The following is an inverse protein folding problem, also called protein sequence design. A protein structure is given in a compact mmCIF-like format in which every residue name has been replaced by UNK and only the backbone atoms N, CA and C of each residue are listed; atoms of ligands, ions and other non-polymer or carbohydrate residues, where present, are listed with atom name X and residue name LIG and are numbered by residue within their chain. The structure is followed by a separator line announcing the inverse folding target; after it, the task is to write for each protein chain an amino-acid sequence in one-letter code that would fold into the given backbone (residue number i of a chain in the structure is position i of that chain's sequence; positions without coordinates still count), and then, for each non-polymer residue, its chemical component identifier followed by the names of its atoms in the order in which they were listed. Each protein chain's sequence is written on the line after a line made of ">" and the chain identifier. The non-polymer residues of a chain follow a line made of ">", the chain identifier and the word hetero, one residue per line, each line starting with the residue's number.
data_IF_589551576671
#
_entry.id   IF_589551576671
#
_cell.length_a   1.000
_cell.length_b   1.000
_cell.length_c   1.000
_cell.angle_alpha   90.00
_cell.angle_beta   90.00
_cell.angle_gamma   90.00
#
_symmetry.space_group_name_H-M   'P 1'
#
loop_
_entity.id
_entity.type
_entity.pdbx_description
1 polymer ?
#
# COMPACT_ATOMS: atom_id res chain seq x y z
N UNK A 1 23.01 1.19 8.71
CA UNK A 1 21.70 1.12 7.84
C UNK A 1 21.16 2.65 8.42
N UNK A 2 21.01 3.88 7.89
CA UNK A 2 20.06 4.72 8.59
C UNK A 2 18.68 3.74 8.50
N UNK A 3 17.87 3.71 9.76
CA UNK A 3 16.50 2.53 8.90
C UNK A 3 15.32 3.87 8.59
N UNK A 4 14.89 3.85 7.73
CA UNK A 4 13.57 4.45 7.40
C UNK A 4 12.71 4.63 8.35
N UNK A 5 12.71 4.07 9.33
CA UNK A 5 12.23 4.11 11.26
C UNK A 5 12.60 5.55 11.78
N UNK A 6 13.87 6.38 11.15
CA UNK A 6 14.44 7.41 12.56
C UNK A 6 13.39 8.21 11.33
N UNK A 7 13.82 8.34 9.61
CA UNK A 7 13.19 9.34 9.07
C UNK A 7 11.58 9.53 9.51
N UNK A 8 11.07 8.66 9.67
CA UNK A 8 9.71 8.38 9.77
C UNK A 8 9.73 8.89 11.63
N UNK A 9 9.96 8.55 12.44
CA UNK A 9 9.88 9.22 13.97
C UNK A 9 9.96 10.57 14.36
N UNK A 10 11.44 10.58 13.54
CA UNK A 10 12.31 11.82 14.06
C UNK A 10 12.91 12.41 12.67
N UNK A 11 11.72 13.13 11.93
CA UNK A 11 12.21 13.97 10.33
C UNK A 11 12.79 15.08 10.66
N UNK A 12 12.64 15.69 11.94
CA UNK A 12 13.37 17.29 12.29
C UNK A 12 14.70 16.70 12.79
N UNK A 13 15.06 15.58 13.63
CA UNK A 13 16.69 15.01 13.80
C UNK A 13 17.27 14.94 12.47
N UNK A 14 16.86 14.25 11.56
CA UNK A 14 17.58 13.99 10.62
C UNK A 14 17.84 15.49 9.78
N UNK A 15 16.88 16.40 9.63
CA UNK A 15 17.28 17.62 9.14
C UNK A 15 18.27 18.29 10.15
N UNK A 16 17.98 18.26 11.34
CA UNK A 16 18.98 19.16 12.05
C UNK A 16 20.27 18.64 11.84
N UNK A 17 20.54 17.43 11.99
CA UNK A 17 21.85 16.47 11.58
C UNK A 17 22.30 16.61 10.06
N UNK A 18 21.64 16.67 9.27
CA UNK A 18 21.71 17.07 7.45
C UNK A 18 22.18 18.44 7.40
N UNK A 19 21.68 19.34 8.34
CA UNK A 19 22.14 20.75 8.53
C UNK A 19 23.92 20.87 8.93
N UNK A 20 23.95 20.35 10.42
CA UNK A 20 25.10 19.93 10.92
C UNK A 20 26.06 19.52 10.07
N UNK A 21 26.09 18.55 9.30
CA UNK A 21 26.97 17.98 8.38
C UNK A 21 27.17 18.62 6.90
N UNK A 22 26.45 19.95 7.02
CA UNK A 22 26.54 20.80 5.44
C UNK A 22 25.58 20.29 4.00
N UNK A 23 25.29 19.15 4.78
CA UNK A 23 23.93 18.36 3.90
C UNK A 23 22.80 19.02 3.32
N UNK A 24 22.59 20.60 3.46
CA UNK A 24 21.59 20.84 3.21
C UNK A 24 20.64 19.98 1.73
N UNK A 25 21.67 20.25 0.69
CA UNK A 25 21.18 19.65 -0.64
C UNK A 25 20.29 18.21 -0.37
N UNK A 26 19.97 17.63 0.92
CA UNK A 26 19.67 16.26 0.52
C UNK A 26 18.25 16.46 2.26
N UNK A 27 18.05 17.75 2.22
CA UNK A 27 17.20 18.40 3.27
C UNK A 27 15.20 18.13 2.79
N UNK A 28 15.70 17.94 0.86
CA UNK A 28 14.35 17.76 0.45
C UNK A 28 14.38 16.31 0.28
N UNK A 29 14.95 15.26 0.37
CA UNK A 29 14.84 14.07 0.65
C UNK A 29 14.19 13.75 1.63
N UNK A 30 14.56 13.91 2.82
CA UNK A 30 13.62 13.73 4.02
C UNK A 30 12.16 13.51 3.52
N UNK A 31 11.93 14.72 2.96
CA UNK A 31 10.32 14.87 2.89
C UNK A 31 9.98 13.72 1.20
N UNK A 32 10.84 13.79 0.47
CA UNK A 32 10.27 12.70 -0.25
C UNK A 32 9.91 11.45 0.03
N UNK A 33 11.16 10.68 0.61
CA UNK A 33 11.35 9.54 1.62
C UNK A 33 9.98 9.18 2.27
N UNK A 34 9.49 10.56 3.15
CA UNK A 34 8.51 10.52 3.68
C UNK A 34 7.17 10.27 2.87
N UNK A 35 6.99 10.84 1.77
CA UNK A 35 5.78 10.96 1.07
C UNK A 35 5.92 9.62 0.59
N UNK A 36 6.78 8.87 -0.14
CA UNK A 36 6.75 7.60 -0.52
C UNK A 36 6.35 6.53 0.10
N UNK A 37 7.09 6.77 1.68
CA UNK A 37 6.54 5.70 2.67
C UNK A 37 5.12 6.09 3.26
N UNK A 38 4.73 7.31 2.89
CA UNK A 38 3.43 7.16 2.99
C UNK A 38 2.57 6.54 2.22
N UNK A 39 2.79 6.79 0.86
CA UNK A 39 2.07 5.90 -0.14
C UNK A 39 2.19 4.58 -0.22
N UNK A 40 3.09 4.26 -0.30
CA UNK A 40 3.71 2.85 0.11
C UNK A 40 2.76 2.36 1.06
N UNK A 41 2.52 2.59 2.29
CA UNK A 41 1.71 2.29 3.05
C UNK A 41 0.84 2.11 2.69
N UNK A 42 0.08 3.01 2.58
CA UNK A 42 -1.36 3.68 2.06
C UNK A 42 -1.51 2.53 0.88
N UNK A 43 -1.07 2.35 0.00
CA UNK A 43 -1.37 1.69 -1.18
C UNK A 43 -1.67 -0.39 -0.48
N UNK A 44 -0.09 -0.03 0.42
CA UNK A 44 0.04 -1.81 0.96
C UNK A 44 -1.74 -2.11 2.02
N UNK A 45 -2.10 -1.13 2.36
CA UNK A 45 -3.53 -1.23 3.30
C UNK A 45 -4.22 -1.57 2.80
N UNK A 46 -4.44 -0.48 1.29
CA UNK A 46 -5.59 -0.63 0.26
C UNK A 46 -5.68 -2.14 -0.01
N UNK A 47 -4.18 -2.61 -0.76
CA UNK A 47 -4.53 -4.03 -1.28
C UNK A 47 -4.79 -5.13 -0.32
N UNK A 48 -3.89 -5.11 1.32
CA UNK A 48 -4.55 -5.74 2.37
C UNK A 48 -6.63 -5.99 2.67
N UNK A 49 -7.00 -4.72 2.40
CA UNK A 49 -8.58 -4.39 2.21
C UNK A 49 -9.39 -4.62 1.14
N UNK A 50 -8.93 -4.69 0.19
CA UNK A 50 -9.48 -5.16 -1.09
C UNK A 50 -9.61 -7.23 -1.20
N UNK A 51 -7.96 -7.39 -1.00
CA UNK A 51 -7.73 -8.94 -0.46
C UNK A 51 -8.68 -9.66 0.66
N UNK A 52 -9.12 -8.70 2.13
CA UNK A 52 -10.20 -8.92 2.69
C UNK A 52 -11.58 -9.03 1.78
N UNK A 53 -12.11 -7.56 1.70
CA UNK A 53 -13.35 -8.09 0.60
C UNK A 53 -13.52 -9.00 -0.45
N UNK A 54 -12.46 -8.88 -1.05
CA UNK A 54 -12.49 -10.63 -2.36
C UNK A 54 -12.69 -11.77 -1.29
N UNK A 55 -12.03 -11.77 -0.04
CA UNK A 55 -12.08 -12.82 0.70
C UNK A 55 -13.25 -13.26 1.42
N UNK A 56 -13.85 -12.49 1.87
CA UNK A 56 -15.43 -12.26 2.08
C UNK A 56 -16.52 -12.34 1.26
N UNK A 57 -16.40 -11.86 -0.62
CA UNK A 57 -17.18 -12.02 -0.82
C UNK A 57 -17.04 -13.66 -2.11
N UNK A 58 -15.65 -13.94 -1.77
CA UNK A 58 -15.77 -15.66 -2.14
C UNK A 58 -16.23 -16.61 -0.67
N UNK A 59 -16.46 -16.40 0.19
CA UNK A 59 -17.11 -16.97 1.32
C UNK A 59 -19.03 -16.53 0.96
N UNK A 60 -19.27 -15.70 0.46
CA UNK A 60 -20.52 -15.66 0.21
C UNK A 60 -21.20 -16.09 -0.74
N UNK A 61 -20.12 -16.12 -2.01
CA UNK A 61 -20.32 -17.18 -3.42
C UNK A 61 -20.55 -18.14 -2.99
N UNK A 62 -19.56 -19.02 -1.82
CA UNK A 62 -19.59 -20.03 -1.86
C UNK A 62 -21.11 -20.79 -1.03
N UNK A 63 -21.67 -19.69 0.18
CA UNK A 63 -23.15 -20.11 0.49
C UNK A 63 -23.96 -19.80 -0.35
N UNK A 64 -23.85 -18.77 -1.14
CA UNK A 64 -24.67 -18.98 -2.30
C UNK A 64 -25.32 -20.11 -3.27
N UNK A 65 -24.18 -20.34 -3.57
CA UNK A 65 -24.11 -21.65 -4.49
C UNK A 65 -24.40 -22.92 -3.78
N UNK A 66 -24.20 -22.89 -2.44
CA UNK A 66 -25.19 -24.04 -1.31
C UNK A 66 -26.33 -23.67 -1.77
N UNK A 67 -27.20 -23.10 -1.15
CA UNK A 67 -28.26 -22.27 -1.56
C UNK A 67 -29.11 -22.30 -2.71
N UNK A 68 -28.11 -22.91 -3.74
CA UNK A 68 -28.75 -22.93 -5.40
C UNK A 68 -29.45 -21.43 -6.39
N UNK A 69 -28.61 -20.40 -5.22
CA UNK A 69 -28.76 -18.51 -5.50
C UNK A 69 -27.61 -18.71 -6.63
N UNK A 70 -28.13 -17.65 -7.68
CA UNK A 70 -27.44 -17.08 -8.63
C UNK A 70 -26.36 -16.06 -7.96
N UNK A 71 -24.93 -16.82 -8.29
CA UNK A 71 -23.91 -15.65 -7.80
C UNK A 71 -23.22 -15.07 -8.88
N UNK A 72 -24.12 -15.03 -9.78
CA UNK A 72 -23.10 -13.99 -10.57
C UNK A 72 -22.16 -13.26 -11.28
N UNK A 73 -23.33 -11.94 -10.30
CA UNK A 73 -22.69 -10.99 -9.87
C UNK A 73 -22.09 -10.88 -8.85
N UNK A 74 -21.71 -11.29 -7.76
CA UNK A 74 -20.93 -11.45 -6.57
C UNK A 74 -19.76 -12.49 -7.79
N UNK A 75 -19.25 -13.11 -8.29
CA UNK A 75 -18.61 -13.48 -8.89
C UNK A 75 -17.39 -12.92 -9.92
N UNK A 76 -18.28 -11.78 -10.58
CA UNK A 76 -18.28 -10.52 -11.49
C UNK A 76 -17.21 -9.67 -10.59
N UNK A 77 -17.81 -8.94 -9.25
CA UNK A 77 -17.38 -8.34 -8.23
C UNK A 77 -15.87 -8.61 -7.76
N UNK A 78 -16.01 -10.33 -7.52
CA UNK A 78 -14.67 -10.48 -7.03
C UNK A 78 -13.67 -10.78 -7.88
N UNK A 79 -13.96 -10.49 -9.20
CA UNK A 79 -12.89 -10.42 -10.37
C UNK A 79 -12.47 -9.12 -10.71
N UNK A 80 -13.18 -8.15 -10.56
CA UNK A 80 -13.15 -6.89 -10.51
C UNK A 80 -12.42 -6.52 -9.32
N UNK A 81 -12.50 -6.77 -8.29
CA UNK A 81 -11.11 -6.77 -7.07
C UNK A 81 -9.67 -7.21 -7.28
N UNK A 82 -9.75 -8.57 -7.98
CA UNK A 82 -8.79 -9.33 -7.94
C UNK A 82 -7.53 -8.34 -9.34
N UNK A 83 -8.26 -7.43 -10.49
CA UNK A 83 -8.22 -7.15 -11.10
C UNK A 83 -7.57 -5.63 -10.71
N UNK A 84 -8.17 -5.23 -9.36
CA UNK A 84 -8.00 -3.75 -8.38
C UNK A 84 -6.89 -3.74 -7.88
N UNK A 85 -6.59 -5.38 -6.91
CA UNK A 85 -5.31 -5.93 -6.42
C UNK A 85 -4.13 -5.90 -7.29
N UNK A 86 -4.54 -6.56 -8.25
CA UNK A 86 -3.15 -6.32 -9.14
C UNK A 86 -2.43 -5.22 -9.75
N UNK A 87 -3.50 -4.31 -10.37
CA UNK A 87 -3.04 -2.99 -10.21
C UNK A 87 -2.22 -2.27 -9.29
N UNK A 88 -2.84 -2.45 -7.84
CA UNK A 88 -1.71 -1.46 -6.97
C UNK A 88 -1.06 -2.35 -6.67
N UNK A 89 -0.72 -3.12 -6.75
CA UNK A 89 0.76 -4.41 -6.55
C UNK A 89 1.29 -3.84 -7.67
N UNK A 90 1.44 -3.40 -8.67
CA UNK A 90 1.84 -3.38 -9.79
C UNK A 90 2.24 -1.94 -9.76
N UNK A 91 1.56 -1.06 -9.00
CA UNK A 91 1.99 0.33 -8.33
C UNK A 91 3.34 0.40 -7.22
N UNK A 92 2.63 -0.27 -5.89
CA UNK A 92 3.49 -0.78 -4.90
C UNK A 92 5.14 -0.89 -5.67
N UNK A 93 5.20 -1.78 -6.85
CA UNK A 93 6.52 -2.87 -7.48
C UNK A 93 7.23 -1.48 -8.01
N UNK A 94 6.65 -0.69 -8.80
CA UNK A 94 6.99 0.70 -9.23
C UNK A 94 7.63 1.27 -8.04
N UNK A 95 7.29 1.82 -7.01
CA UNK A 95 6.72 2.61 -5.89
C UNK A 95 8.29 1.96 -5.08
N UNK A 96 8.90 0.95 -5.07
CA UNK A 96 9.86 -0.06 -4.65
C UNK A 96 11.02 0.18 -5.46
N UNK A 97 11.45 0.34 -6.64
CA UNK A 97 12.39 0.35 -7.76
C UNK A 97 12.99 1.59 -8.14
N UNK A 98 11.70 3.25 -7.36
CA UNK A 98 12.51 4.30 -7.23
C UNK A 98 12.53 4.51 -6.03
#
# INVERSE_FOLDING_TARGET
>A
MLGIEVIRKEPEVVRNDLKKRGEEGKLPWVDEIKNKDKKWRDLKQTIDRLRHERNELSKKIGEMKKRKENAEREIKKAEKLSDKINEKEVEIRGLKRE
#
